data_IF_380085587858
#
_entry.id   IF_380085587858
#
_cell.length_a   1.000
_cell.length_b   1.000
_cell.length_c   1.000
_cell.angle_alpha   90.00
_cell.angle_beta   90.00
_cell.angle_gamma   90.00
#
_symmetry.space_group_name_H-M   'P 1'
#
loop_
_entity.id
_entity.type
_entity.pdbx_description
1 polymer ?
#
# COMPACT_ATOMS: atom_id res chain seq x y z
N UNK A 1 -18.55 19.80 -12.70
CA UNK A 1 -17.00 19.36 -12.41
C UNK A 1 -16.97 17.74 -12.86
N UNK A 2 -16.03 17.23 -14.20
CA UNK A 2 -15.77 16.31 -15.09
C UNK A 2 -15.73 15.05 -13.98
N UNK A 3 -16.21 13.78 -13.91
CA UNK A 3 -15.70 12.41 -13.05
C UNK A 3 -14.19 12.55 -13.47
N UNK A 4 -13.88 12.65 -12.51
CA UNK A 4 -12.05 12.03 -12.43
C UNK A 4 -12.15 10.92 -11.25
N UNK A 5 -11.29 10.05 -12.44
CA UNK A 5 -11.23 8.82 -11.76
C UNK A 5 -9.33 8.45 -11.53
N UNK A 6 -9.43 8.75 -10.30
CA UNK A 6 -7.61 8.45 -9.53
C UNK A 6 -7.21 7.19 -10.25
N UNK A 7 -6.47 6.66 -11.28
CA UNK A 7 -6.16 5.61 -11.84
C UNK A 7 -5.02 5.20 -11.06
N UNK A 8 -3.74 5.42 -10.40
CA UNK A 8 -3.44 5.46 -9.72
C UNK A 8 -3.45 5.21 -8.21
N UNK A 9 -4.31 6.05 -7.53
CA UNK A 9 -5.01 5.62 -6.07
C UNK A 9 -5.61 4.06 -6.78
N UNK A 10 -6.12 3.26 -8.01
CA UNK A 10 -7.17 2.65 -7.73
C UNK A 10 -5.82 1.56 -8.24
N UNK A 11 -4.79 1.22 -8.96
CA UNK A 11 -3.81 1.00 -9.39
C UNK A 11 -3.29 0.39 -7.73
N UNK A 12 -2.76 1.48 -6.94
CA UNK A 12 -1.94 0.92 -5.21
C UNK A 12 -3.15 0.14 -4.99
N UNK A 13 -4.40 0.43 -4.83
CA UNK A 13 -5.66 -0.45 -3.93
C UNK A 13 -5.59 -1.59 -4.30
N UNK A 14 -5.48 -1.90 -5.87
CA UNK A 14 -5.08 -3.26 -6.43
C UNK A 14 -4.30 -4.05 -5.96
N UNK A 15 -2.94 -3.45 -5.67
CA UNK A 15 -2.14 -4.65 -5.04
C UNK A 15 -2.07 -4.44 -4.25
N UNK A 16 -2.76 -3.39 -3.04
CA UNK A 16 -2.65 -3.46 -1.36
C UNK A 16 -4.05 -5.22 -1.48
N UNK A 17 -5.05 -4.90 -2.02
CA UNK A 17 -5.65 -6.25 -1.60
C UNK A 17 -5.11 -7.22 -2.13
N UNK A 18 -4.47 -7.43 -3.58
CA UNK A 18 -4.30 -8.94 -4.16
C UNK A 18 -3.25 -9.56 -3.28
N UNK A 19 -1.68 -8.20 -2.61
CA UNK A 19 -0.89 -9.01 -1.56
C UNK A 19 -1.55 -9.17 -0.38
N UNK A 20 -2.92 -8.40 -0.24
CA UNK A 20 -3.57 -9.26 1.41
C UNK A 20 -4.00 -10.92 1.09
N UNK A 21 -4.88 -10.70 -0.11
CA UNK A 21 -5.55 -11.81 -0.41
C UNK A 21 -4.76 -12.79 -0.84
N UNK A 22 -4.04 -12.89 -1.30
CA UNK A 22 -2.63 -13.85 -1.51
C UNK A 22 -1.79 -14.50 -0.77
N UNK A 23 -1.76 -13.27 0.66
CA UNK A 23 -0.72 -13.63 1.58
C UNK A 23 -1.21 -14.45 2.80
N UNK A 24 -2.36 -14.13 2.96
CA UNK A 24 -3.62 -14.43 3.92
C UNK A 24 -4.10 -15.43 3.60
N UNK A 25 -4.27 -16.36 2.14
CA UNK A 25 -5.35 -17.04 1.70
C UNK A 25 -4.09 -18.51 1.21
N UNK A 26 -3.01 -18.23 0.49
CA UNK A 26 -1.86 -18.65 -0.12
C UNK A 26 -0.82 -19.03 0.81
N UNK A 27 -0.29 -18.05 1.12
CA UNK A 27 1.15 -18.12 1.89
C UNK A 27 1.20 -18.10 3.20
N UNK A 28 -0.06 -17.97 3.85
CA UNK A 28 -0.27 -18.05 5.67
C UNK A 28 0.81 -16.85 6.13
N UNK A 29 0.29 -15.49 5.52
CA UNK A 29 1.21 -14.33 6.28
C UNK A 29 2.86 -14.33 6.15
N UNK A 30 3.36 -15.63 4.89
CA UNK A 30 5.04 -14.96 4.61
C UNK A 30 5.41 -13.87 4.33
N UNK A 31 4.61 -13.25 3.67
CA UNK A 31 4.84 -11.87 2.99
C UNK A 31 4.45 -10.61 4.11
N UNK A 32 3.70 -11.17 4.81
CA UNK A 32 3.22 -10.21 5.66
C UNK A 32 4.64 -10.03 6.98
N UNK A 33 5.14 -11.46 7.36
CA UNK A 33 6.59 -11.45 8.02
C UNK A 33 7.50 -10.60 7.04
N UNK A 34 7.93 -11.09 6.12
CA UNK A 34 9.05 -10.70 5.16
C UNK A 34 9.18 -9.24 4.74
N UNK A 35 7.56 -8.51 4.53
CA UNK A 35 7.83 -7.14 4.67
C UNK A 35 7.52 -5.84 5.11
N UNK A 36 6.78 -6.27 6.36
CA UNK A 36 6.33 -5.57 7.47
C UNK A 36 7.72 -4.99 8.20
N UNK A 37 7.33 -3.84 8.77
CA UNK A 37 8.58 -3.34 9.25
C UNK A 37 8.78 -3.93 10.24
N UNK A 38 9.89 -4.07 10.96
CA UNK A 38 10.91 -5.25 12.12
C UNK A 38 11.83 -3.99 12.11
N UNK A 39 12.24 -3.76 12.85
CA UNK A 39 12.72 -2.37 13.86
C UNK A 39 14.37 -3.62 13.99
N UNK A 40 13.85 -4.52 14.46
CA UNK A 40 15.20 -5.58 15.18
C UNK A 40 15.92 -5.97 13.41
N UNK A 41 15.20 -6.17 12.64
CA UNK A 41 15.50 -7.01 11.49
C UNK A 41 16.08 -5.69 10.64
N UNK A 42 15.68 -5.00 10.51
CA UNK A 42 16.15 -3.83 10.06
C UNK A 42 17.44 -3.36 10.12
N UNK A 43 17.46 -3.47 11.56
CA UNK A 43 19.26 -2.67 11.81
C UNK A 43 19.97 -3.54 12.15
N UNK A 44 19.73 -4.73 12.80
CA UNK A 44 20.59 -5.92 12.71
C UNK A 44 20.86 -6.88 11.59
N UNK A 45 19.74 -7.10 11.08
CA UNK A 45 19.93 -8.18 9.71
C UNK A 45 20.15 -7.06 7.99
N UNK A 46 20.57 -6.17 8.48
CA UNK A 46 20.05 -5.53 7.01
C UNK A 46 18.78 -5.10 6.27
N UNK A 47 17.76 -5.60 6.39
CA UNK A 47 16.83 -5.62 5.83
C UNK A 47 16.51 -4.44 5.39
N UNK A 48 16.71 -3.33 4.97
CA UNK A 48 16.29 -2.39 4.59
C UNK A 48 15.08 -2.18 3.51
N UNK A 49 14.86 -3.46 2.64
CA UNK A 49 13.61 -3.47 1.94
C UNK A 49 12.99 -2.98 2.82
N UNK A 50 12.36 -3.59 3.64
CA UNK A 50 11.24 -3.11 4.79
C UNK A 50 10.82 -2.10 4.62
N UNK A 51 11.64 -0.88 5.14
CA UNK A 51 11.40 0.48 4.74
C UNK A 51 10.69 0.95 3.27
N UNK A 52 10.64 0.59 2.43
CA UNK A 52 9.77 0.57 0.93
C UNK A 52 9.00 -0.41 0.93
N UNK A 53 9.21 -1.81 1.81
CA UNK A 53 7.94 -2.39 1.65
C UNK A 53 6.81 -2.70 2.37
N UNK A 54 7.02 -2.15 3.29
CA UNK A 54 5.92 -1.93 4.44
C UNK A 54 4.56 -0.94 4.58
N UNK A 55 4.55 -0.21 3.94
CA UNK A 55 3.13 0.64 3.03
C UNK A 55 2.15 -0.57 2.24
N UNK A 56 2.65 -1.52 2.10
CA UNK A 56 2.02 -2.11 0.68
C UNK A 56 1.38 -3.46 1.85
N UNK A 57 2.24 -3.95 3.02
CA UNK A 57 1.75 -5.01 3.60
C UNK A 57 0.34 -4.39 4.75
N UNK A 58 -0.55 -4.97 4.99
CA UNK A 58 -1.67 -4.59 5.70
C UNK A 58 -1.91 -5.72 7.09
N UNK A 59 -1.69 -5.70 8.09
CA UNK A 59 -2.38 -6.80 9.19
C UNK A 59 -3.48 -7.16 9.46
N UNK A 60 -4.96 -6.62 8.80
CA UNK A 60 -6.04 -7.07 9.10
C UNK A 60 -6.89 -6.19 8.09
N UNK A 61 -8.29 -6.57 8.16
CA UNK A 61 -9.06 -6.04 6.84
C UNK A 61 -9.25 -4.62 7.16
N UNK A 62 -9.76 -4.30 8.53
CA UNK A 62 -10.15 -2.84 8.79
C UNK A 62 -9.19 -1.74 7.96
N UNK A 63 -7.38 -2.66 8.57
CA UNK A 63 -6.65 -1.43 8.35
C UNK A 63 -6.64 -1.23 6.56
N UNK A 64 -6.52 -2.35 5.98
CA UNK A 64 -6.80 -2.28 4.25
C UNK A 64 -7.92 -1.70 4.07
N UNK A 65 -9.33 -1.75 4.54
CA UNK A 65 -10.02 -0.73 3.98
C UNK A 65 -9.90 0.95 4.54
N UNK A 66 -9.65 0.83 5.55
CA UNK A 66 -9.45 2.71 6.20
C UNK A 66 -7.93 3.17 5.17
N UNK A 67 -6.86 2.66 5.10
CA UNK A 67 -5.88 2.84 4.02
C UNK A 67 -6.65 2.97 2.79
N UNK A 68 -7.12 1.88 1.99
CA UNK A 68 -7.83 1.93 0.69
C UNK A 68 -8.97 3.36 0.66
N UNK A 69 -9.39 3.61 1.39
CA UNK A 69 -10.61 5.06 1.66
C UNK A 69 -9.62 5.89 1.14
N UNK A 70 -9.06 6.17 2.22
CA UNK A 70 -8.02 7.31 2.38
C UNK A 70 -7.12 7.47 1.20
N UNK A 71 -6.27 6.23 0.43
CA UNK A 71 -5.62 6.46 -0.83
C UNK A 71 -6.82 6.85 -1.67
N UNK A 72 -8.07 5.95 -1.45
CA UNK A 72 -9.22 6.77 -2.88
C UNK A 72 -9.24 8.58 -3.01
N UNK A 73 -9.86 8.93 -1.39
CA UNK A 73 -10.48 10.12 -1.19
C UNK A 73 -9.39 11.05 -2.08
N UNK A 74 -7.74 10.40 -1.35
CA UNK A 74 -6.79 11.71 -1.59
C UNK A 74 -6.48 11.35 -3.03
N UNK A 75 -6.24 10.60 -3.61
CA UNK A 75 -6.28 10.49 -5.48
C UNK A 75 -7.65 10.89 -5.97
N UNK A 76 -8.84 11.08 -5.35
CA UNK A 76 -9.62 11.84 -5.89
C UNK A 76 -9.18 13.82 -6.02
N UNK A 77 -8.71 14.11 -4.85
CA UNK A 77 -8.20 15.50 -4.67
C UNK A 77 -6.92 15.83 -4.81
N UNK A 78 -5.96 14.95 -5.40
CA UNK A 78 -4.70 15.26 -5.23
C UNK A 78 -4.68 15.02 -6.73
N UNK A 79 -4.73 13.51 -7.14
CA UNK A 79 -3.92 13.21 -8.44
C UNK A 79 -4.36 14.29 -9.66
N UNK A 80 -5.24 14.61 -9.59
CA UNK A 80 -5.67 15.78 -10.55
C UNK A 80 -5.07 16.53 -10.75
N UNK A 81 -4.82 17.28 -9.50
CA UNK A 81 -4.22 18.67 -9.42
C UNK A 81 -2.52 18.29 -9.54
N UNK A 82 -1.81 17.37 -8.99
CA UNK A 82 -0.61 16.63 -9.02
C UNK A 82 -0.32 15.92 -10.33
N UNK A 83 -1.31 15.21 -10.84
CA UNK A 83 -0.47 14.00 -12.21
C UNK A 83 -0.02 12.90 -11.58
N UNK A 84 -0.67 12.06 -12.10
CA UNK A 84 -0.26 10.31 -11.29
C UNK A 84 0.99 9.96 -10.92
N UNK A 85 1.37 10.54 -11.72
CA UNK A 85 3.25 9.95 -11.31
C UNK A 85 3.68 10.92 -10.08
N UNK A 86 3.35 11.67 -9.60
CA UNK A 86 3.74 12.58 -8.61
C UNK A 86 3.14 11.98 -7.34
N UNK A 87 1.50 11.38 -7.84
CA UNK A 87 0.68 11.09 -6.56
C UNK A 87 1.67 9.11 -5.82
N UNK A 88 2.40 8.89 -7.41
CA UNK A 88 3.45 8.12 -6.76
C UNK A 88 3.94 7.72 -5.93
N UNK A 89 4.98 8.51 -6.14
CA UNK A 89 5.66 9.21 -5.19
C UNK A 89 5.50 9.68 -3.80
N UNK A 90 4.26 9.83 -3.41
CA UNK A 90 3.84 10.29 -2.37
C UNK A 90 3.78 8.93 -1.10
N UNK A 91 3.82 7.87 -1.86
CA UNK A 91 3.70 6.51 -0.86
C UNK A 91 5.07 5.80 -0.89
#
# INVERSE_FOLDING_TARGET
MKNYYPKMAICLISIFLILFVVDSFILNGLLLQWGTLNKEKLFLNNQWWRVITSPFFHTGIIHILINSLAIYFTGILLESKIRSIWFCWSF
#
